data_IF_033424109302
#
_entry.id   IF_033424109302
#
_cell.length_a   1.000
_cell.length_b   1.000
_cell.length_c   1.000
_cell.angle_alpha   90.00
_cell.angle_beta   90.00
_cell.angle_gamma   90.00
#
_symmetry.space_group_name_H-M   'P 1'
#
loop_
_entity.id
_entity.type
_entity.pdbx_description
1 polymer ?
#
# COMPACT_ATOMS: atom_id res chain seq x y z
N UNK A 1 -19.48 2.55 4.14
CA UNK A 1 -19.31 2.67 5.16
C UNK A 1 -18.20 1.34 5.18
N UNK A 2 -18.50 0.29 4.65
CA UNK A 2 -16.89 -0.74 4.71
C UNK A 2 -15.65 -0.29 4.53
N UNK A 3 -15.40 0.46 3.26
CA UNK A 3 -14.24 1.48 3.46
C UNK A 3 -13.78 2.48 4.94
N UNK A 4 -14.66 2.76 5.47
CA UNK A 4 -14.40 3.48 6.41
C UNK A 4 -14.07 2.32 7.69
N UNK A 5 -14.79 1.37 7.84
CA UNK A 5 -14.29 0.33 8.90
C UNK A 5 -12.80 -0.16 8.94
N UNK A 6 -12.78 -0.77 7.29
CA UNK A 6 -11.80 -1.27 7.06
C UNK A 6 -9.92 -0.26 7.23
N UNK A 7 -10.52 1.14 6.72
CA UNK A 7 -9.46 1.83 6.79
C UNK A 7 -9.13 2.05 8.47
N UNK A 8 -10.18 2.31 9.06
CA UNK A 8 -9.97 2.24 10.88
C UNK A 8 -9.47 1.09 11.54
N UNK A 9 -9.63 -0.34 10.75
CA UNK A 9 -9.04 -1.14 11.00
C UNK A 9 -7.39 -1.44 10.80
N UNK A 10 -7.49 -1.03 9.55
CA UNK A 10 -5.59 -0.41 8.83
C UNK A 10 -4.60 0.23 10.26
N UNK A 11 -5.67 1.52 10.88
CA UNK A 11 -5.10 2.23 11.34
C UNK A 11 -4.91 1.92 12.69
N UNK A 12 -5.77 1.24 13.39
CA UNK A 12 -5.73 0.57 14.59
C UNK A 12 -4.51 -0.45 14.52
N UNK A 13 -4.37 -1.55 13.48
CA UNK A 13 -3.01 -2.15 13.54
C UNK A 13 -1.61 -1.76 13.17
N UNK A 14 -1.90 -0.36 12.36
CA UNK A 14 -0.60 0.55 12.84
C UNK A 14 -0.38 1.23 13.91
N UNK A 15 -1.53 1.61 14.55
CA UNK A 15 -1.40 2.48 15.90
C UNK A 15 -0.80 1.48 16.84
N UNK A 16 -1.76 0.11 16.79
CA UNK A 16 -1.12 -0.88 18.25
C UNK A 16 0.32 -1.24 18.42
N UNK A 17 1.60 -0.54 17.13
CA UNK A 17 3.06 -0.76 17.63
C UNK A 17 3.57 0.41 18.63
N UNK A 18 3.06 1.85 18.73
CA UNK A 18 3.72 2.70 19.10
C UNK A 18 2.20 3.26 20.83
N UNK A 19 1.41 2.03 20.51
CA UNK A 19 0.76 2.09 22.08
C UNK A 19 1.40 1.19 22.73
N UNK A 20 1.62 -0.28 22.03
CA UNK A 20 2.26 -1.12 22.81
C UNK A 20 3.18 -0.84 23.55
N UNK A 21 4.48 -0.20 22.44
CA UNK A 21 5.31 0.61 23.41
C UNK A 21 5.41 1.05 24.28
N UNK A 22 4.48 2.18 24.23
CA UNK A 22 4.54 3.41 24.98
C UNK A 22 3.45 2.79 26.63
N UNK A 23 2.39 1.70 26.21
CA UNK A 23 2.40 1.13 27.46
C UNK A 23 2.69 0.38 28.43
N UNK A 24 4.53 0.38 28.06
CA UNK A 24 5.73 0.10 28.93
C UNK A 24 5.58 0.97 30.13
N UNK A 25 5.44 2.10 29.57
CA UNK A 25 6.05 3.35 30.55
C UNK A 25 4.52 3.90 31.29
N UNK A 26 3.49 4.13 30.48
CA UNK A 26 1.94 4.58 31.00
C UNK A 26 0.76 3.65 30.84
N UNK A 27 -0.32 3.85 31.78
CA UNK A 27 -1.45 2.59 31.84
C UNK A 27 -2.00 3.05 30.52
N UNK A 28 -2.42 1.56 30.10
CA UNK A 28 -2.82 1.48 28.36
C UNK A 28 -3.69 2.39 27.77
N UNK A 29 -5.28 2.86 28.61
CA UNK A 29 -5.96 4.13 28.16
C UNK A 29 -5.24 5.02 27.68
N UNK A 30 -4.07 5.45 28.70
CA UNK A 30 -3.41 7.24 28.27
C UNK A 30 -2.34 6.56 27.12
N UNK A 31 -1.83 5.30 26.77
CA UNK A 31 -1.07 4.85 25.76
C UNK A 31 -1.83 5.28 24.53
N UNK A 32 -3.06 4.49 24.50
CA UNK A 32 -4.01 4.76 23.28
C UNK A 32 -4.46 6.35 23.06
N UNK A 33 -4.68 7.06 23.98
CA UNK A 33 -4.96 8.67 24.35
C UNK A 33 -3.98 9.28 23.60
N UNK A 34 -2.62 9.27 24.00
CA UNK A 34 -1.82 10.03 23.60
C UNK A 34 -1.13 9.41 22.15
N UNK A 35 -1.47 7.93 21.84
CA UNK A 35 -0.80 7.70 20.32
C UNK A 35 -1.80 8.52 19.67
N UNK A 36 -3.22 7.76 19.63
CA UNK A 36 -4.17 8.76 18.47
C UNK A 36 -4.32 9.87 18.99
N UNK A 37 -4.21 10.80 19.28
CA UNK A 37 -3.94 11.96 19.22
C UNK A 37 -2.69 12.72 18.26
N UNK A 38 -1.58 12.39 18.83
CA UNK A 38 -0.31 12.46 17.84
C UNK A 38 -0.83 12.05 16.85
N UNK A 39 -0.83 10.73 16.47
CA UNK A 39 -1.04 10.02 15.05
C UNK A 39 -2.13 11.46 14.13
N UNK A 40 -3.34 11.54 14.61
CA UNK A 40 -3.97 12.30 14.30
C UNK A 40 -3.42 13.67 13.81
N UNK A 41 -3.05 14.31 14.77
CA UNK A 41 -2.57 15.69 14.70
C UNK A 41 -1.05 15.49 13.35
N UNK A 42 -0.42 14.58 13.77
CA UNK A 42 0.69 14.27 12.31
C UNK A 42 0.07 13.95 11.36
N UNK A 43 -1.13 13.26 11.18
CA UNK A 43 -1.73 12.99 9.96
C UNK A 43 -2.60 14.22 9.47
N UNK A 44 -3.41 14.83 10.42
CA UNK A 44 -3.70 16.66 9.91
C UNK A 44 -2.61 17.20 8.99
N UNK A 45 -1.25 17.40 9.55
CA UNK A 45 -0.17 18.16 9.15
C UNK A 45 0.18 17.35 7.77
N UNK A 46 0.15 16.16 7.90
CA UNK A 46 1.02 15.49 6.76
C UNK A 46 -0.33 15.77 5.76
N UNK A 47 -1.44 15.93 5.70
CA UNK A 47 -2.51 15.93 4.74
C UNK A 47 -2.38 17.13 4.06
N UNK A 48 -2.32 18.42 5.33
CA UNK A 48 -2.43 19.95 4.85
C UNK A 48 -1.49 20.27 4.65
N UNK A 49 -0.22 19.93 4.69
CA UNK A 49 1.02 20.31 4.25
C UNK A 49 1.50 20.03 2.77
N UNK A 50 1.62 18.32 2.84
CA UNK A 50 2.23 17.66 1.71
C UNK A 50 0.78 17.78 0.93
N UNK A 51 -0.07 17.46 1.13
CA UNK A 51 -1.14 17.29 0.21
C UNK A 51 -1.95 18.37 -0.83
N UNK A 52 -1.44 19.89 0.01
CA UNK A 52 -2.06 20.30 -0.91
C UNK A 52 -1.18 21.10 -1.60
N UNK A 53 0.39 21.04 -1.23
CA UNK A 53 1.36 21.33 -2.06
C UNK A 53 1.68 19.97 -3.13
N UNK A 54 1.09 18.86 -3.21
CA UNK A 54 1.27 18.03 -4.41
C UNK A 54 -0.27 17.74 -5.10
N UNK A 55 -1.29 18.67 -4.38
CA UNK A 55 -2.51 18.73 -5.51
C UNK A 55 -1.85 20.23 -6.51
N UNK A 56 -1.50 21.25 -5.63
CA UNK A 56 -0.74 22.47 -6.00
C UNK A 56 0.10 21.75 -7.71
N UNK A 57 1.23 21.11 -6.99
CA UNK A 57 1.83 20.25 -8.29
C UNK A 57 1.14 19.55 -9.08
N UNK A 58 0.75 19.15 -9.08
CA UNK A 58 -0.18 18.29 -9.85
C UNK A 58 -1.23 19.34 -10.78
N UNK A 59 -2.24 20.16 -10.72
CA UNK A 59 -2.58 21.11 -11.09
C UNK A 59 -2.01 21.91 -12.02
N UNK A 60 -0.33 22.27 -11.76
CA UNK A 60 0.65 22.87 -12.60
C UNK A 60 1.31 21.71 -13.56
N UNK A 61 1.27 20.38 -13.33
CA UNK A 61 1.82 19.65 -14.26
C UNK A 61 0.73 19.27 -14.92
N UNK A 62 -0.54 19.13 -15.10
CA UNK A 62 -1.60 18.87 -15.76
C UNK A 62 -1.95 20.13 -16.63
N UNK A 63 -1.74 21.59 -16.18
CA UNK A 63 -1.41 22.82 -17.76
C UNK A 63 -0.38 22.55 -18.16
N UNK A 64 1.06 21.89 -17.66
CA UNK A 64 2.44 21.84 -18.72
C UNK A 64 1.86 20.62 -19.45
N UNK A 65 1.18 19.99 -19.19
CA UNK A 65 1.16 18.78 -20.28
C UNK A 65 -0.24 19.19 -21.12
N UNK A 66 -1.31 19.94 -20.76
CA UNK A 66 -2.39 20.29 -21.64
C UNK A 66 -1.71 21.25 -22.72
N UNK A 67 -0.59 22.07 -22.14
CA UNK A 67 -0.04 23.04 -23.41
C UNK A 67 1.10 22.29 -24.04
N UNK A 68 1.39 21.78 -23.62
CA UNK A 68 2.59 20.98 -24.48
C UNK A 68 1.71 19.50 -25.49
N UNK A 69 0.44 19.54 -25.24
CA UNK A 69 0.18 18.50 -26.19
C UNK A 69 -0.61 19.69 -27.26
N UNK A 70 -1.07 21.00 -26.72
CA UNK A 70 -1.80 21.95 -27.44
C UNK A 70 -0.55 21.82 -28.88
N UNK A 71 0.43 22.13 -28.74
CA UNK A 71 1.64 23.16 -29.33
C UNK A 71 2.29 22.23 -30.22
N UNK A 72 2.33 20.77 -29.93
CA UNK A 72 2.93 19.74 -31.30
C UNK A 72 4.07 19.54 -30.72
N UNK A 73 5.13 20.07 -30.02
CA UNK A 73 6.47 20.55 -29.91
C UNK A 73 7.11 18.78 -29.65
N UNK A 74 6.56 17.76 -30.14
CA UNK A 74 7.23 16.17 -30.33
C UNK A 74 7.60 16.52 -30.85
N UNK A 75 7.65 16.25 -32.40
CA UNK A 75 7.69 15.62 -33.22
C UNK A 75 8.66 14.77 -33.91
N UNK A 76 9.48 14.29 -33.05
CA UNK A 76 10.15 13.01 -33.52
C UNK A 76 9.60 11.94 -32.96
N UNK A 77 8.72 12.24 -31.91
CA UNK A 77 7.90 10.68 -31.08
C UNK A 77 5.96 10.81 -31.34
N UNK A 78 6.01 11.37 -32.25
CA UNK A 78 4.70 11.84 -32.36
C UNK A 78 3.61 10.93 -32.10
N UNK A 79 4.17 9.60 -33.58
CA UNK A 79 3.70 8.34 -33.63
C UNK A 79 3.47 7.55 -32.52
N UNK A 80 4.38 7.60 -31.69
CA UNK A 80 4.90 6.77 -30.59
C UNK A 80 3.86 7.43 -29.05
N UNK A 81 3.81 8.63 -29.41
CA UNK A 81 2.73 10.06 -28.28
C UNK A 81 0.83 9.42 -29.05
N UNK A 82 1.27 9.60 -30.00
CA UNK A 82 -0.26 9.16 -30.39
C UNK A 82 -1.37 7.89 -30.04
N UNK A 83 0.06 6.53 -30.23
CA UNK A 83 0.10 5.53 -29.89
C UNK A 83 -0.79 5.75 -27.80
N UNK A 84 -0.18 5.99 -27.45
CA UNK A 84 -0.15 6.05 -26.25
C UNK A 84 -1.94 7.19 -26.07
N UNK A 85 -2.73 6.97 -26.05
CA UNK A 85 -4.16 7.70 -25.48
C UNK A 85 -3.53 8.83 -24.54
N UNK A 86 -3.21 9.53 -24.94
CA UNK A 86 -2.25 10.40 -23.57
C UNK A 86 -3.53 11.43 -23.37
N UNK A 87 -5.01 11.55 -24.04
CA UNK A 87 -6.35 12.51 -23.44
C UNK A 87 -6.55 11.73 -22.38
N UNK A 88 -6.87 9.91 -22.29
CA UNK A 88 -7.28 9.27 -21.52
C UNK A 88 -6.27 9.83 -20.13
N UNK A 89 -4.53 9.50 -20.64
CA UNK A 89 -4.05 9.44 -19.27
C UNK A 89 -4.03 10.97 -18.64
N UNK A 90 -4.17 12.39 -19.10
CA UNK A 90 -4.38 13.13 -18.70
C UNK A 90 -5.58 13.06 -18.34
N UNK A 91 -7.05 13.09 -18.39
CA UNK A 91 -8.80 12.72 -18.21
C UNK A 91 -8.22 12.28 -16.87
N UNK A 92 -7.44 10.73 -16.80
CA UNK A 92 -7.11 10.33 -16.00
C UNK A 92 -6.71 10.70 -14.24
N UNK A 93 -5.83 11.55 -15.10
CA UNK A 93 -4.88 12.64 -14.04
C UNK A 93 -5.55 13.65 -13.34
N UNK A 94 -6.71 13.82 -14.20
CA UNK A 94 -7.96 14.76 -13.63
C UNK A 94 -8.09 14.75 -12.49
N UNK A 95 -8.89 13.05 -13.11
CA UNK A 95 -9.63 13.01 -11.99
C UNK A 95 -8.81 12.08 -10.75
N UNK A 96 -7.54 12.41 -10.90
CA UNK A 96 -7.18 11.73 -9.75
C UNK A 96 -6.53 12.85 -8.63
N UNK A 97 -6.65 13.40 -9.33
CA UNK A 97 -6.63 15.07 -8.53
C UNK A 97 -7.57 15.71 -8.36
N UNK A 98 -8.65 15.54 -8.98
CA UNK A 98 -9.93 15.69 -8.67
C UNK A 98 -10.68 15.26 -7.09
N UNK A 99 -9.88 13.75 -7.69
CA UNK A 99 -10.18 12.75 -5.90
C UNK A 99 -9.40 12.90 -4.91
N UNK A 100 -8.19 13.16 -4.78
CA UNK A 100 -7.04 13.86 -3.51
C UNK A 100 -7.23 15.03 -3.52
N UNK A 101 -7.72 15.96 -4.04
CA UNK A 101 -8.12 17.24 -3.76
C UNK A 101 -9.37 16.82 -3.15
N UNK A 102 -10.62 16.14 -3.47
CA UNK A 102 -12.19 15.84 -2.45
C UNK A 102 -11.66 15.51 -1.37
N UNK A 103 -10.64 14.71 -1.54
CA UNK A 103 -9.95 13.86 -0.05
C UNK A 103 -9.36 14.75 1.24
N UNK A 104 -8.37 15.58 0.36
CA UNK A 104 -7.82 16.48 1.28
C UNK A 104 -8.99 17.43 1.89
N UNK A 105 -9.95 17.83 0.83
CA UNK A 105 -10.91 19.04 1.75
C UNK A 105 -11.96 18.15 2.21
N UNK A 106 -12.07 16.68 2.20
CA UNK A 106 -13.05 16.07 3.03
C UNK A 106 -12.38 15.49 4.30
N UNK A 107 -11.29 15.61 4.83
CA UNK A 107 -10.20 15.81 5.90
C UNK A 107 -10.56 16.96 6.76
N UNK A 108 -11.15 18.09 5.76
CA UNK A 108 -11.52 19.58 6.61
C UNK A 108 -12.97 19.16 6.70
N UNK A 109 -14.14 19.04 5.94
CA UNK A 109 -14.96 19.34 5.38
C UNK A 109 -15.96 18.49 6.23
N UNK A 110 -15.07 16.58 6.07
CA UNK A 110 -16.14 15.39 7.24
C UNK A 110 -15.04 15.19 8.25
N UNK A 111 -15.03 16.22 9.36
CA UNK A 111 -15.05 16.39 10.41
C UNK A 111 -15.50 15.61 11.01
N UNK A 112 -16.72 15.33 10.46
CA UNK A 112 -17.67 14.35 11.31
C UNK A 112 -17.42 13.02 10.73
N UNK A 113 -16.94 12.35 9.61
CA UNK A 113 -15.88 11.25 8.83
C UNK A 113 -14.79 10.65 9.89
N UNK A 114 -14.18 11.50 9.68
CA UNK A 114 -12.86 11.58 10.13
C UNK A 114 -12.92 11.41 11.84
N UNK A 115 -13.83 11.73 12.63
CA UNK A 115 -13.82 11.52 14.33
C UNK A 115 -14.59 10.40 13.76
N UNK A 116 -15.54 9.91 12.98
CA UNK A 116 -16.10 8.41 13.40
C UNK A 116 -15.00 7.86 13.16
N UNK A 117 -14.18 7.85 12.13
CA UNK A 117 -12.74 6.97 11.87
C UNK A 117 -11.99 6.72 13.04
N UNK A 118 -11.47 7.51 13.55
CA UNK A 118 -10.64 7.67 14.71
C UNK A 118 -11.54 7.35 16.22
N UNK A 119 -12.70 7.33 16.25
CA UNK A 119 -13.64 6.58 17.42
C UNK A 119 -13.65 5.08 16.71
N UNK A 120 -13.63 5.01 15.80
CA UNK A 120 -14.25 3.17 15.48
C UNK A 120 -12.14 2.81 15.57
N UNK A 121 -11.56 3.47 15.63
CA UNK A 121 -9.68 2.88 15.43
C UNK A 121 -9.37 3.01 16.85
N UNK A 122 -9.70 4.07 17.95
CA UNK A 122 -9.64 4.04 19.39
C UNK A 122 -10.52 2.78 20.12
N UNK A 123 -11.78 2.52 19.67
CA UNK A 123 -12.20 1.08 20.14
C UNK A 123 -12.27 0.21 19.42
N UNK A 124 -11.13 0.10 18.21
CA UNK A 124 -10.88 -1.34 17.47
C UNK A 124 -9.58 -1.25 18.43
N UNK A 125 -8.95 -0.31 19.37
CA UNK A 125 -7.26 -0.86 19.99
C UNK A 125 -7.74 -0.83 21.26
N UNK A 126 -9.13 -0.47 21.80
CA UNK A 126 -9.21 -0.76 23.20
C UNK A 126 -9.40 -2.21 22.99
N UNK A 127 -10.99 -2.44 22.12
CA UNK A 127 -11.50 -3.73 22.35
C UNK A 127 -11.05 -4.48 20.95
N UNK A 128 -9.89 -4.31 20.66
CA UNK A 128 -9.82 -5.42 19.52
C UNK A 128 -9.63 -6.85 19.58
N UNK A 129 -8.52 -6.86 21.11
CA UNK A 129 -8.43 -8.10 21.56
C UNK A 129 -10.02 -9.17 21.27
N UNK A 130 -10.78 -8.53 22.33
CA UNK A 130 -12.55 -9.12 22.24
C UNK A 130 -12.83 -9.47 20.75
N UNK A 131 -12.83 -8.31 20.32
CA UNK A 131 -13.39 -8.73 18.97
C UNK A 131 -12.50 -9.81 18.09
N UNK A 132 -11.47 -9.12 18.31
CA UNK A 132 -10.94 -10.43 17.46
C UNK A 132 -11.09 -11.78 17.83
N UNK A 133 -11.21 -12.31 19.50
CA UNK A 133 -11.95 -13.29 19.98
C UNK A 133 -12.84 -13.84 19.64
N UNK A 134 -14.07 -12.84 19.34
CA UNK A 134 -15.07 -13.22 19.18
C UNK A 134 -15.61 -13.49 17.64
N UNK A 135 -14.47 -13.30 16.57
CA UNK A 135 -14.64 -13.16 16.02
C UNK A 135 -13.95 -14.88 15.05
N UNK A 136 -13.07 -15.01 16.05
CA UNK A 136 -12.27 -16.85 16.21
C UNK A 136 -13.52 -17.41 16.50
N UNK A 137 -14.14 -16.76 17.71
CA UNK A 137 -15.63 -18.06 18.09
C UNK A 137 -16.59 -18.05 16.82
N UNK A 138 -16.49 -17.77 15.64
CA UNK A 138 -17.12 -18.04 14.47
C UNK A 138 -17.05 -19.32 14.23
N UNK A 139 -15.58 -19.70 13.98
CA UNK A 139 -14.88 -20.71 13.27
C UNK A 139 -14.83 -22.10 14.17
N UNK A 140 -14.86 -23.04 13.66
CA UNK A 140 -14.85 -24.30 14.52
C UNK A 140 -13.52 -24.17 15.44
N UNK A 141 -12.90 -25.03 16.58
CA UNK A 141 -12.15 -24.88 17.74
C UNK A 141 -10.70 -25.57 16.93
N UNK A 142 -10.73 -26.28 15.86
CA UNK A 142 -9.85 -27.13 15.36
C UNK A 142 -8.93 -26.07 14.33
N UNK A 143 -9.68 -24.89 13.78
CA UNK A 143 -9.00 -24.02 12.18
C UNK A 143 -9.13 -22.58 13.30
N UNK A 144 -9.18 -22.15 14.59
CA UNK A 144 -9.08 -20.87 14.79
C UNK A 144 -7.51 -20.46 15.05
N UNK A 145 -6.66 -21.35 15.46
CA UNK A 145 -4.89 -20.58 15.92
C UNK A 145 -4.54 -20.71 13.95
N UNK A 146 -4.94 -21.87 13.66
CA UNK A 146 -4.35 -21.85 11.92
C UNK A 146 -4.64 -20.40 11.47
N UNK A 147 -5.96 -19.87 11.18
CA UNK A 147 -6.58 -18.87 10.92
C UNK A 147 -6.10 -17.76 11.64
N UNK A 148 -5.78 -17.34 12.68
CA UNK A 148 -4.92 -16.50 13.48
C UNK A 148 -3.61 -16.21 12.75
N UNK A 149 -2.98 -17.29 12.81
CA UNK A 149 -1.50 -17.81 12.31
C UNK A 149 -1.44 -16.76 11.17
N UNK A 150 -2.32 -17.20 10.05
CA UNK A 150 -2.05 -17.24 8.46
C UNK A 150 -2.97 -15.73 8.66
N UNK A 151 -3.62 -15.08 9.26
CA UNK A 151 -4.28 -13.89 9.10
C UNK A 151 -3.13 -12.99 9.67
N UNK A 152 -2.49 -12.86 10.70
CA UNK A 152 -1.34 -12.69 10.74
C UNK A 152 -0.28 -12.35 10.42
N UNK A 153 0.29 -13.38 9.68
CA UNK A 153 1.28 -13.30 8.89
C UNK A 153 1.06 -12.73 7.48
N UNK A 154 0.33 -13.33 7.00
CA UNK A 154 0.12 -12.68 5.61
C UNK A 154 -0.89 -11.61 5.42
N UNK A 155 -1.94 -11.49 6.24
CA UNK A 155 -2.76 -10.29 5.84
C UNK A 155 -2.11 -8.68 6.69
N UNK A 156 -1.72 -8.65 7.65
CA UNK A 156 -1.34 -7.86 8.29
C UNK A 156 0.44 -7.21 8.18
N UNK A 157 0.76 -8.40 7.83
CA UNK A 157 2.17 -8.65 7.41
C UNK A 157 2.44 -7.98 6.02
N UNK A 158 1.52 -7.95 5.00
CA UNK A 158 1.16 -7.84 4.32
C UNK A 158 0.92 -6.38 3.82
N UNK A 159 -0.05 -6.21 4.60
CA UNK A 159 0.09 -4.28 4.68
C UNK A 159 0.46 -3.41 4.96
N UNK A 160 1.27 -3.75 6.20
CA UNK A 160 2.50 -3.08 7.07
C UNK A 160 3.61 -3.16 5.78
N UNK A 161 4.06 -4.32 5.20
CA UNK A 161 5.00 -4.35 4.39
C UNK A 161 5.09 -3.60 3.12
N UNK A 162 3.66 -3.32 2.70
CA UNK A 162 3.52 -2.69 1.26
C UNK A 162 3.33 -1.18 2.20
N UNK A 163 3.01 -0.72 3.01
CA UNK A 163 2.88 0.85 3.05
C UNK A 163 4.30 1.02 3.41
N UNK A 164 5.23 0.27 4.07
CA UNK A 164 6.32 0.91 4.24
C UNK A 164 6.76 1.21 3.13
N UNK A 165 6.70 0.09 2.17
CA UNK A 165 7.44 0.23 0.88
C UNK A 165 7.15 1.50 0.05
N UNK A 166 6.06 1.80 0.20
CA UNK A 166 5.13 2.81 -0.85
C UNK A 166 5.99 4.41 -0.14
N UNK A 167 5.68 4.24 0.98
CA UNK A 167 6.31 5.18 1.77
C UNK A 167 7.80 5.64 1.41
N UNK A 168 8.66 4.56 1.83
CA UNK A 168 10.41 4.18 1.27
C UNK A 168 10.29 5.09 -0.24
N UNK A 169 9.76 4.12 -1.03
CA UNK A 169 9.73 4.99 -2.44
C UNK A 169 9.05 6.38 -2.99
N UNK A 170 8.32 6.93 -2.07
CA UNK A 170 7.49 7.98 -2.15
C UNK A 170 8.94 9.24 -1.62
N UNK A 171 9.38 8.60 -0.60
CA UNK A 171 10.36 9.98 0.20
C UNK A 171 11.73 9.59 -0.59
N UNK A 172 11.95 8.89 -1.04
CA UNK A 172 13.16 8.37 -1.45
C UNK A 172 12.93 9.14 -3.20
N UNK A 173 12.16 8.90 -3.46
CA UNK A 173 11.73 9.63 -5.21
C UNK A 173 11.56 10.96 -4.90
N UNK A 174 11.11 11.89 -3.88
CA UNK A 174 10.77 13.01 -3.98
C UNK A 174 12.08 13.94 -3.59
N UNK A 175 13.45 13.07 -2.41
CA UNK A 175 14.15 13.50 -2.19
C UNK A 175 15.17 13.32 -3.03
N UNK A 176 15.21 12.33 -4.15
CA UNK A 176 16.17 12.48 -5.15
C UNK A 176 15.62 13.39 -5.85
N UNK A 177 14.45 13.64 -6.66
CA UNK A 177 13.64 14.27 -7.41
C UNK A 177 14.39 15.96 -6.98
N UNK A 178 14.10 16.65 -6.10
CA UNK A 178 14.20 17.34 -5.20
C UNK A 178 15.94 17.74 -5.58
N UNK A 179 17.10 17.23 -4.89
CA UNK A 179 18.23 17.22 -5.80
C UNK A 179 18.74 17.17 -6.67
N UNK A 180 17.90 16.80 -8.06
CA UNK A 180 18.42 16.51 -9.22
C UNK A 180 17.06 18.19 -9.86
N UNK A 181 16.86 18.91 -8.84
CA UNK A 181 16.09 19.96 -10.00
C UNK A 181 15.09 19.47 -10.59
N UNK A 182 14.29 18.32 -10.60
CA UNK A 182 13.00 17.97 -11.27
C UNK A 182 12.07 18.76 -10.60
N UNK A 183 10.78 19.42 -11.80
CA UNK A 183 9.71 19.75 -11.28
C UNK A 183 8.72 19.01 -11.12
N UNK A 184 8.11 20.01 -9.85
CA UNK A 184 7.07 18.74 -9.42
C UNK A 184 7.37 17.33 -8.97
N UNK A 185 8.82 17.24 -8.39
CA UNK A 185 9.07 16.43 -7.55
C UNK A 185 7.94 15.57 -6.30
N UNK A 186 7.64 15.96 -5.71
CA UNK A 186 6.52 15.67 -4.77
C UNK A 186 5.13 14.76 -5.27
N UNK A 187 4.60 15.21 -6.69
CA UNK A 187 3.59 14.94 -7.25
C UNK A 187 3.76 13.67 -7.98
N UNK A 188 5.18 13.79 -8.59
CA UNK A 188 5.42 12.47 -9.46
C UNK A 188 6.30 11.62 -7.84
N UNK A 189 6.78 11.78 -7.09
CA UNK A 189 7.04 10.75 -6.11
C UNK A 189 6.31 10.27 -5.19
N UNK A 190 4.58 11.10 -5.60
CA UNK A 190 3.87 10.20 -4.34
C UNK A 190 2.86 9.46 -6.00
N UNK A 191 3.00 9.63 -7.10
CA UNK A 191 2.32 8.98 -8.19
C UNK A 191 3.42 7.71 -7.90
N UNK A 192 4.76 7.65 -8.12
CA UNK A 192 5.31 6.52 -8.45
C UNK A 192 4.97 5.28 -6.66
N UNK A 193 4.76 6.10 -5.63
CA UNK A 193 4.77 5.47 -4.34
C UNK A 193 3.30 4.87 -4.40
N UNK A 194 2.40 5.30 -4.80
CA UNK A 194 0.97 4.91 -4.78
C UNK A 194 1.12 3.99 -5.44
N UNK A 195 1.24 3.95 -6.79
CA UNK A 195 1.17 3.12 -8.24
C UNK A 195 1.94 1.51 -8.04
N UNK A 196 3.17 1.60 -6.86
CA UNK A 196 3.91 0.29 -6.51
C UNK A 196 3.08 -0.09 -5.33
N UNK A 197 1.81 0.37 -4.80
CA UNK A 197 0.68 -0.52 -3.89
C UNK A 197 0.38 -1.87 -4.97
N UNK A 198 0.29 -1.46 -6.04
CA UNK A 198 0.09 -3.01 -7.03
C UNK A 198 1.16 -3.96 -7.21
N UNK A 199 1.51 -4.94 -6.56
CA UNK A 199 2.31 -5.67 -6.52
C UNK A 199 2.66 -6.12 -7.29
N UNK A 200 3.85 -6.45 -8.09
CA UNK A 200 4.49 -7.16 -9.11
C UNK A 200 4.53 -6.43 -10.59
N UNK A 201 3.46 -5.15 -10.64
CA UNK A 201 3.31 -4.57 -11.81
C UNK A 201 3.61 -3.18 -11.30
N UNK A 202 2.98 -2.48 -10.25
CA UNK A 202 3.00 -1.25 -9.96
C UNK A 202 4.45 -0.52 -9.94
N UNK A 203 5.50 -1.06 -9.60
CA UNK A 203 6.63 -0.20 -9.89
C UNK A 203 7.01 0.10 -11.03
N UNK A 204 6.62 -0.81 -12.13
CA UNK A 204 7.04 -0.73 -13.80
C UNK A 204 6.16 0.61 -14.61
N UNK A 205 4.92 0.54 -13.92
CA UNK A 205 3.85 1.30 -14.62
C UNK A 205 4.51 3.05 -13.64
N UNK A 206 4.39 2.34 -12.45
CA UNK A 206 5.17 4.10 -11.69
C UNK A 206 5.85 4.61 -12.62
N UNK A 207 7.25 3.62 -12.58
CA UNK A 207 8.48 4.52 -14.03
C UNK A 207 8.26 4.78 -14.88
N UNK A 208 7.01 3.67 -15.52
CA UNK A 208 6.84 4.65 -17.26
C UNK A 208 6.17 5.95 -16.85
N UNK A 209 4.94 5.82 -16.12
CA UNK A 209 4.16 6.96 -15.71
C UNK A 209 5.18 7.91 -15.53
N UNK A 210 5.48 7.92 -14.37
CA UNK A 210 6.79 8.88 -14.26
C UNK A 210 7.83 9.63 -15.20
N UNK A 211 8.34 8.29 -15.94
CA UNK A 211 8.83 9.41 -17.02
C UNK A 211 8.38 10.20 -18.06
N UNK A 212 7.13 9.34 -18.95
CA UNK A 212 6.43 10.16 -19.83
C UNK A 212 5.97 11.32 -19.35
N UNK A 213 5.11 11.38 -18.02
CA UNK A 213 5.07 13.07 -16.89
C UNK A 213 6.18 13.79 -16.99
N UNK A 214 7.44 13.54 -16.96
CA UNK A 214 8.81 14.29 -17.17
C UNK A 214 9.09 14.50 -18.23
N UNK A 215 9.07 13.65 -19.33
CA UNK A 215 9.75 13.60 -20.40
C UNK A 215 8.50 14.90 -21.01
N UNK A 216 6.97 14.76 -21.00
CA UNK A 216 6.11 15.53 -21.72
C UNK A 216 6.36 17.07 -20.74
N UNK A 217 6.28 17.34 -19.38
CA UNK A 217 6.48 18.32 -18.87
C UNK A 217 8.02 19.09 -18.84
N UNK A 218 9.12 18.65 -19.38
CA UNK A 218 10.18 19.10 -19.07
C UNK A 218 11.73 18.54 -19.59
N UNK A 219 11.01 18.06 -21.05
CA UNK A 219 11.97 17.75 -21.51
C UNK A 219 12.73 16.27 -21.87
N UNK A 220 13.43 15.63 -22.37
CA UNK A 220 14.07 14.11 -22.68
C UNK A 220 14.99 14.31 -21.62
N UNK A 221 16.18 15.12 -21.64
CA UNK A 221 17.11 14.91 -20.72
C UNK A 221 16.83 15.11 -18.86
N UNK A 222 15.69 15.45 -18.35
CA UNK A 222 14.79 15.44 -17.32
C UNK A 222 14.54 14.15 -17.17
N UNK A 223 13.65 13.73 -18.31
CA UNK A 223 12.82 12.17 -18.30
C UNK A 223 14.20 11.12 -18.05
N UNK A 224 15.42 11.25 -18.97
CA UNK A 224 15.95 10.24 -18.58
C UNK A 224 16.82 9.83 -16.92
N UNK A 225 16.75 11.18 -16.58
CA UNK A 225 17.39 11.32 -15.36
C UNK A 225 16.65 10.38 -14.16
N UNK A 226 15.20 11.35 -14.69
CA UNK A 226 13.95 10.85 -13.58
C UNK A 226 13.88 8.87 -13.83
N UNK A 227 13.76 8.74 -14.90
CA UNK A 227 13.94 7.33 -15.15
C UNK A 227 15.12 6.26 -14.83
N UNK A 228 16.25 6.84 -14.86
CA UNK A 228 17.32 5.90 -14.11
C UNK A 228 17.37 6.00 -12.69
N UNK A 229 16.79 7.05 -11.87
CA UNK A 229 16.52 7.64 -10.19
C UNK A 229 15.17 6.44 -10.03
N UNK A 230 14.25 6.30 -11.00
CA UNK A 230 13.14 5.15 -10.58
C UNK A 230 13.24 4.08 -10.24
N UNK A 231 14.25 3.72 -11.54
CA UNK A 231 14.93 2.56 -11.80
C UNK A 231 15.75 2.12 -10.44
N UNK A 232 17.19 2.56 -10.10
CA UNK A 232 17.59 2.52 -9.30
C UNK A 232 16.87 2.38 -8.05
N UNK A 233 15.57 3.09 -7.76
CA UNK A 233 15.36 3.44 -6.41
C UNK A 233 14.23 2.42 -6.46
N UNK A 234 13.77 1.14 -7.51
CA UNK A 234 12.67 0.32 -7.11
C UNK A 234 14.08 -0.84 -6.88
N UNK A 235 15.02 -0.89 -7.89
CA UNK A 235 15.79 -2.06 -7.62
C UNK A 235 16.31 -2.28 -6.44
N UNK A 236 16.89 -1.15 -5.40
CA UNK A 236 17.06 -1.11 -4.27
C UNK A 236 15.90 -1.22 -3.29
N UNK A 237 14.79 -1.38 -4.12
CA UNK A 237 13.75 -1.45 -2.91
C UNK A 237 13.29 -3.18 -2.78
N UNK A 238 13.43 -3.37 -4.34
CA UNK A 238 12.96 -5.21 -4.69
C UNK A 238 13.68 -5.95 -3.97
N UNK A 239 15.55 -5.95 -4.40
CA UNK A 239 16.34 -6.37 -3.79
C UNK A 239 16.80 -6.19 -2.23
N UNK A 240 16.52 -5.23 -1.55
CA UNK A 240 17.08 -5.09 -0.37
C UNK A 240 15.76 -4.94 0.47
N UNK A 241 15.14 -4.03 -0.12
CA UNK A 241 14.16 -3.51 1.56
C UNK A 241 12.94 -4.61 1.27
N UNK A 242 12.18 -4.59 0.27
CA UNK A 242 11.44 -5.98 0.51
C UNK A 242 11.50 -6.88 0.92
N UNK A 243 13.05 -7.97 0.51
CA UNK A 243 12.93 -9.15 1.62
C UNK A 243 12.89 -8.84 3.37
N UNK A 244 13.70 -7.43 3.40
CA UNK A 244 13.61 -7.33 4.33
C UNK A 244 12.34 -6.76 5.32
N UNK A 245 11.48 -6.19 4.83
CA UNK A 245 10.11 -5.80 4.95
C UNK A 245 9.20 -6.68 5.37
N UNK A 246 9.29 -7.71 4.22
CA UNK A 246 7.78 -8.71 3.81
C UNK A 246 7.59 -10.00 4.35
N UNK A 247 9.84 -10.45 4.46
CA UNK A 247 10.06 -11.46 4.87
C UNK A 247 9.68 -12.60 3.29
N UNK A 248 9.49 -13.55 3.78
CA UNK A 248 8.80 -14.80 2.91
C UNK A 248 7.58 -15.04 2.65
N UNK A 249 6.79 -14.08 3.08
CA UNK A 249 5.34 -13.51 3.06
C UNK A 249 4.65 -13.68 1.52
N UNK A 250 5.00 -13.65 0.74
CA UNK A 250 4.88 -13.51 -0.59
C UNK A 250 5.34 -14.40 -1.68
N UNK A 251 5.56 -15.67 -0.90
CA UNK A 251 6.45 -16.95 -1.96
C UNK A 251 4.46 -17.43 -2.90
N UNK A 252 4.25 -16.28 -3.35
CA UNK A 252 3.00 -16.72 -4.20
C UNK A 252 3.43 -17.04 -5.57
N UNK A 253 2.59 -18.47 -6.26
CA UNK A 253 2.72 -18.44 -7.70
C UNK A 253 2.46 -17.28 -8.66
N UNK A 254 3.21 -16.68 -9.83
CA UNK A 254 2.51 -15.76 -10.11
C UNK A 254 1.08 -15.73 -10.73
N UNK A 255 1.11 -16.68 -11.32
CA UNK A 255 -0.51 -17.00 -11.72
C UNK A 255 -1.20 -16.89 -10.60
N UNK A 256 -1.19 -17.50 -9.26
CA UNK A 256 -2.52 -17.31 -8.35
C UNK A 256 -2.15 -16.00 -7.94
N UNK A 257 -1.47 -14.80 -8.35
CA UNK A 257 -1.37 -13.27 -8.24
C UNK A 257 -1.84 -12.95 -9.14
N UNK A 258 -1.65 -12.63 -10.35
CA UNK A 258 -2.56 -12.07 -10.89
C UNK A 258 -4.08 -12.43 -11.04
N UNK A 259 -3.87 -13.82 -11.28
CA UNK A 259 -5.58 -14.48 -10.90
C UNK A 259 -6.69 -13.43 -10.03
N UNK A 260 -5.64 -13.37 -8.59
CA UNK A 260 -6.29 -12.66 -7.46
C UNK A 260 -6.50 -11.34 -7.53
N UNK A 261 -5.22 -10.68 -8.15
CA UNK A 261 -5.57 -9.44 -8.86
C UNK A 261 -6.67 -8.91 -9.52
N UNK A 262 -6.98 -10.25 -10.59
CA UNK A 262 -8.13 -9.67 -11.62
C UNK A 262 -9.36 -9.78 -10.95
N UNK A 263 -9.43 -11.06 -9.61
CA UNK A 263 -10.67 -11.10 -9.13
C UNK A 263 -11.26 -9.98 -8.19
N UNK A 264 -9.57 -9.50 -7.56
CA UNK A 264 -10.00 -8.53 -6.52
C UNK A 264 -10.07 -7.11 -7.38
N UNK A 265 -10.05 -6.84 -8.17
CA UNK A 265 -10.33 -5.49 -9.29
C UNK A 265 -11.95 -5.75 -9.36
N UNK A 266 -12.58 -7.11 -9.94
CA UNK A 266 -14.06 -7.33 -10.23
C UNK A 266 -14.82 -7.22 -9.18
N UNK A 267 -14.12 -7.35 -7.65
CA UNK A 267 -15.06 -7.38 -6.60
C UNK A 267 -15.10 -5.73 -5.80
N UNK A 268 -14.05 -5.34 -5.59
CA UNK A 268 -13.94 -4.02 -4.86
C UNK A 268 -13.09 -3.07 -5.62
N UNK A 269 -12.99 -3.41 -6.89
CA UNK A 269 -12.16 -2.01 -7.69
C UNK A 269 -10.29 -2.29 -7.68
N UNK A 270 -9.71 -0.96 -7.05
CA UNK A 270 -8.78 -0.61 -6.30
C UNK A 270 -8.40 -1.18 -5.03
N UNK A 271 -9.18 -1.07 -4.09
CA UNK A 271 -9.25 -1.77 -2.97
C UNK A 271 -9.22 -3.45 -3.09
N UNK A 272 -9.87 -3.94 -3.99
CA UNK A 272 -9.51 -5.19 -4.32
C UNK A 272 -8.63 -5.76 -4.65
N UNK A 273 -7.72 -5.10 -5.54
CA UNK A 273 -6.45 -5.15 -6.15
C UNK A 273 -5.80 -5.49 -4.79
N UNK A 274 -5.36 -4.14 -4.15
CA UNK A 274 -4.59 -3.90 -3.14
C UNK A 274 -4.95 -5.41 -2.08
N UNK A 275 -6.23 -5.67 -2.16
CA UNK A 275 -6.61 -6.73 -0.65
C UNK A 275 -6.23 -7.88 -1.12
N UNK A 276 -6.53 -8.15 -2.26
CA UNK A 276 -6.27 -9.71 -3.02
C UNK A 276 -5.01 -10.53 -2.67
N UNK A 277 -4.13 -9.91 -2.57
CA UNK A 277 -2.62 -10.48 -2.20
C UNK A 277 -2.46 -10.98 -1.15
N UNK A 278 -3.03 -9.88 0.08
CA UNK A 278 -2.79 -10.75 1.55
C UNK A 278 -3.63 -11.61 1.86
N UNK A 279 -5.20 -12.12 0.63
CA UNK A 279 -6.07 -13.01 0.75
C UNK A 279 -5.44 -13.58 0.24
N UNK A 280 -5.05 -13.89 -0.88
CA UNK A 280 -4.38 -14.95 -1.61
C UNK A 280 -3.48 -15.57 -0.72
N UNK A 281 -2.54 -15.00 -0.16
CA UNK A 281 -1.59 -15.63 0.94
C UNK A 281 -1.94 -16.23 1.80
N UNK A 282 -3.21 -15.73 2.63
CA UNK A 282 -3.67 -16.59 3.40
C UNK A 282 -4.46 -17.93 3.11
N UNK A 283 -5.08 -18.15 1.89
CA UNK A 283 -5.50 -19.27 1.45
C UNK A 283 -4.21 -20.08 0.95
N UNK A 284 -2.98 -19.48 0.38
CA UNK A 284 -2.29 -20.38 -0.05
C UNK A 284 -1.19 -20.97 1.62
N UNK A 285 -1.60 -20.43 2.73
CA UNK A 285 -0.86 -20.96 3.59
C UNK A 285 -1.67 -21.80 4.22
N UNK A 286 -3.04 -21.38 4.55
CA UNK A 286 -4.01 -22.88 4.76
C UNK A 286 -4.23 -23.71 3.80
N UNK A 287 -3.88 -24.04 2.79
CA UNK A 287 -3.65 -25.16 2.14
C UNK A 287 -2.60 -25.71 2.33
N UNK A 288 -1.19 -24.90 2.08
CA UNK A 288 -0.05 -25.21 3.09
C UNK A 288 -0.09 -26.33 4.46
N UNK A 289 -0.76 -25.48 5.21
CA UNK A 289 -0.75 -26.16 6.69
C UNK A 289 -1.51 -27.55 6.14
N UNK A 290 -2.39 -27.85 5.25
CA UNK A 290 -3.20 -28.81 4.84
C UNK A 290 -2.26 -30.18 4.68
N UNK A 291 -1.00 -30.23 3.71
CA UNK A 291 -0.71 -31.05 3.23
C UNK A 291 0.73 -31.83 4.55
N UNK A 292 1.09 -30.65 5.75
CA UNK A 292 1.60 -31.26 6.92
C UNK A 292 0.87 -32.38 7.23
N UNK A 293 1.49 -33.65 7.25
CA UNK A 293 1.01 -34.81 8.06
C UNK A 293 1.08 -34.54 9.27
N UNK A 294 -0.32 -34.86 10.71
CA UNK A 294 0.10 -34.99 11.90
C UNK A 294 1.81 -35.69 12.17
N UNK A 295 2.04 -35.13 13.21
CA UNK A 295 3.41 -35.68 13.91
C UNK A 295 2.93 -37.06 14.20
N UNK A 296 1.95 -37.53 14.71
CA UNK A 296 1.41 -38.62 15.32
C UNK A 296 1.96 -40.00 14.29
N UNK A 297 1.82 -39.72 12.77
CA UNK A 297 2.16 -40.58 12.55
C UNK A 297 3.31 -40.92 11.89
N UNK A 298 4.54 -39.98 12.02
CA UNK A 298 5.91 -40.42 12.56
C UNK A 298 6.25 -40.55 13.82
N UNK A 299 5.47 -41.02 14.80
CA UNK A 299 6.05 -41.11 16.19
C UNK A 299 4.98 -42.83 15.94
N UNK A 300 4.26 -43.62 15.26
CA UNK A 300 3.65 -44.55 15.77
C UNK A 300 4.49 -45.23 14.90
N UNK A 301 4.90 -44.69 13.29
CA UNK A 301 6.19 -46.04 12.68
C UNK A 301 7.08 -46.27 13.49
N UNK A 302 7.78 -45.19 13.83
CA UNK A 302 8.81 -44.91 15.07
C UNK A 302 8.76 -46.30 16.36
N UNK A 303 7.14 -46.03 16.59
CA UNK A 303 7.25 -47.31 17.72
C UNK A 303 7.35 -48.68 17.08
N UNK A 304 6.53 -48.57 15.80
CA UNK A 304 6.30 -50.11 15.48
C UNK A 304 7.57 -51.15 15.06
N UNK A 305 8.27 -49.89 13.98
CA UNK A 305 9.81 -50.38 14.00
C UNK A 305 10.55 -50.75 15.06
N UNK A 306 10.46 -50.35 16.31
CA UNK A 306 11.25 -50.63 17.61
C UNK A 306 10.89 -51.78 18.42
N UNK A 307 9.48 -52.29 17.70
CA UNK A 307 9.39 -53.54 18.84
C UNK A 307 9.22 -54.52 17.23
N UNK A 308 9.75 -54.66 16.32
CA UNK A 308 10.11 -56.04 15.64
C UNK A 308 11.60 -56.35 15.36
N UNK A 309 12.44 -55.80 16.28
CA UNK A 309 13.99 -56.59 16.35
C UNK A 309 14.01 -56.57 17.64
#
# INVERSE_FOLDING_TARGET
MIAIFTGSAVLAALLNYPVVWLSRYLPRGLAIAITTLVAFILLFRLVTGIGLEAVNQGRGLLFNLTDALSQKDFLPFQDFLDRLDLNKMVGSLQTGLATGLSLVQGVFSSVFTGIFGAVISVYMLIDGDKLWRSFLQLLPIAYRERFAKSFRQSFLGFIRGQLLLMLFLSVTSFLSFSLLGIKYGLILASILGVIDAIPGIGATLGILLVTILTFTSQGLAIAVKAFIVCVVLVQIQDNIIRPKVMGNALELNPVILFLSLFIGERIAGLLGVFLSIPIAGMIAIWISYGEEKPITDLEENQLGESQEN
#
